data_IF_955920423435
#
_entry.id   IF_955920423435
#
_cell.length_a   1.000
_cell.length_b   1.000
_cell.length_c   1.000
_cell.angle_alpha   90.00
_cell.angle_beta   90.00
_cell.angle_gamma   90.00
#
_symmetry.space_group_name_H-M   'P 1'
#
loop_
_entity.id
_entity.type
_entity.pdbx_description
1 polymer ?
#
# COMPACT_ATOMS: atom_id res chain seq x y z
N UNK A 1 3.15 -25.32 16.60
CA UNK A 1 3.59 -24.44 15.46
C UNK A 1 2.44 -23.58 15.17
N UNK A 2 2.57 -21.97 15.05
CA UNK A 2 1.75 -21.10 15.10
C UNK A 2 1.33 -21.12 13.47
N UNK A 3 0.29 -21.74 12.99
CA UNK A 3 -0.25 -21.41 12.41
C UNK A 3 -0.30 -20.06 11.32
N UNK A 4 0.37 -19.99 10.17
CA UNK A 4 0.33 -18.47 9.31
C UNK A 4 -1.67 -18.38 9.14
N UNK A 5 -1.48 -16.89 9.36
CA UNK A 5 -2.61 -16.25 8.39
C UNK A 5 -2.95 -16.94 6.62
N UNK A 6 -4.34 -16.92 6.92
CA UNK A 6 -4.39 -17.08 5.40
C UNK A 6 -5.41 -15.93 4.97
N UNK A 7 -5.05 -15.18 3.35
CA UNK A 7 -5.11 -14.58 2.71
C UNK A 7 -6.08 -14.82 1.34
N UNK A 8 -6.54 -14.47 1.25
CA UNK A 8 -7.45 -14.74 -0.28
C UNK A 8 -6.75 -13.76 -1.47
N UNK A 9 -7.01 -14.60 -2.49
CA UNK A 9 -6.49 -13.59 -3.46
C UNK A 9 -6.28 -11.86 -3.62
N UNK A 10 -7.06 -11.63 -3.10
CA UNK A 10 -7.38 -10.44 -2.96
C UNK A 10 -7.91 -10.08 -1.67
N UNK A 11 -7.99 -8.60 -0.80
CA UNK A 11 -8.06 -8.34 0.27
C UNK A 11 -8.06 -7.03 0.79
N UNK A 12 -8.75 -6.55 2.10
CA UNK A 12 -8.84 -5.57 2.09
C UNK A 12 -7.78 -5.07 2.87
N UNK A 13 -6.49 -3.73 2.84
CA UNK A 13 -5.86 -3.11 3.79
C UNK A 13 -6.08 -1.85 3.85
N UNK A 14 -5.67 -0.88 4.90
CA UNK A 14 -5.02 0.11 5.54
C UNK A 14 -3.55 0.76 5.45
N UNK A 15 -3.96 1.90 4.96
CA UNK A 15 -2.60 2.85 4.83
C UNK A 15 -2.86 3.70 5.80
N UNK A 16 -2.92 3.77 7.15
CA UNK A 16 -2.87 4.75 8.55
C UNK A 16 -2.14 5.91 8.16
N UNK A 17 -0.44 6.15 7.55
CA UNK A 17 -0.33 7.43 7.21
C UNK A 17 -0.86 8.23 6.28
N UNK A 18 -1.43 7.89 5.79
CA UNK A 18 -2.18 8.15 4.36
C UNK A 18 -3.49 8.83 4.42
N UNK A 19 -4.14 8.29 5.79
CA UNK A 19 -5.98 8.22 6.34
C UNK A 19 -6.48 7.45 5.35
N UNK A 20 -5.67 6.30 4.95
CA UNK A 20 -6.70 5.28 3.69
C UNK A 20 -6.80 4.34 4.58
N UNK A 21 -8.27 4.36 5.13
CA UNK A 21 -8.43 3.32 6.01
C UNK A 21 -9.17 1.73 5.12
N UNK A 22 -9.20 1.81 4.02
CA UNK A 22 -9.69 0.73 3.31
C UNK A 22 -9.31 1.05 1.36
N UNK A 23 -8.51 -0.10 1.24
CA UNK A 23 -8.27 -0.02 -0.02
C UNK A 23 -8.26 -1.67 -0.47
N UNK A 24 -8.52 -1.60 -1.34
CA UNK A 24 -8.63 -3.45 -1.90
C UNK A 24 -7.59 -3.48 -2.72
N UNK A 25 -6.71 -4.57 -2.51
CA UNK A 25 -5.68 -5.14 -2.48
C UNK A 25 -5.29 -6.31 -3.37
N UNK A 26 -4.85 -6.64 -4.37
CA UNK A 26 -4.64 -8.01 -5.12
C UNK A 26 -3.46 -8.42 -4.65
N UNK A 27 -3.20 -9.61 -3.69
CA UNK A 27 -2.01 -10.45 -3.39
C UNK A 27 -1.48 -10.97 -4.80
N UNK A 28 -0.11 -10.39 -4.69
CA UNK A 28 0.45 -10.62 -6.43
C UNK A 28 1.49 -11.89 -6.50
N UNK A 29 1.44 -13.11 -5.85
CA UNK A 29 3.15 -14.06 -6.37
C UNK A 29 3.52 -13.47 -7.33
N UNK A 30 3.61 -12.82 -8.67
CA UNK A 30 4.10 -12.54 -9.18
C UNK A 30 4.92 -11.53 -9.40
N UNK A 31 4.97 -10.79 -8.36
CA UNK A 31 5.17 -9.44 -8.05
C UNK A 31 6.02 -10.01 -6.86
N UNK A 32 7.72 -9.11 -7.19
CA UNK A 32 8.78 -9.35 -6.25
C UNK A 32 8.25 -8.18 -4.89
N UNK A 33 8.11 -6.69 -5.28
CA UNK A 33 7.34 -5.93 -4.58
C UNK A 33 5.93 -5.61 -4.44
N UNK A 34 5.70 -4.65 -3.57
CA UNK A 34 4.43 -4.24 -3.44
C UNK A 34 4.36 -2.92 -4.27
N UNK A 35 3.19 -2.50 -4.89
CA UNK A 35 3.09 -1.44 -5.66
C UNK A 35 1.43 -0.61 -5.56
N UNK A 36 1.62 0.64 -5.10
CA UNK A 36 0.18 1.32 -5.21
C UNK A 36 0.12 2.49 -5.80
N UNK A 37 -0.89 2.27 -6.70
CA UNK A 37 -1.70 3.01 -7.80
C UNK A 37 -1.59 4.26 -7.06
N UNK A 38 -0.91 5.60 -8.04
CA UNK A 38 -1.16 6.69 -7.70
C UNK A 38 -0.86 8.05 -8.79
N UNK A 39 -1.63 9.00 -8.57
CA UNK A 39 -1.31 9.94 -9.91
C UNK A 39 -0.62 10.99 -9.02
N UNK A 40 -0.32 12.24 -10.05
CA UNK A 40 0.23 13.27 -9.34
C UNK A 40 0.95 13.31 -8.44
N UNK A 41 2.47 11.85 -9.05
CA UNK A 41 3.80 11.81 -8.44
C UNK A 41 4.40 12.87 -8.89
N UNK A 42 5.04 14.05 -8.10
CA UNK A 42 5.59 14.88 -7.66
C UNK A 42 6.62 15.35 -6.47
N UNK A 43 7.97 14.67 -7.42
CA UNK A 43 9.17 15.08 -6.34
C UNK A 43 9.17 16.46 -5.89
N UNK A 44 9.87 16.83 -4.33
CA UNK A 44 10.31 17.49 -3.93
C UNK A 44 11.00 17.65 -2.85
N UNK A 45 11.42 18.74 -2.07
CA UNK A 45 12.56 19.08 -1.27
C UNK A 45 11.77 19.52 -0.26
N UNK A 46 11.94 19.10 0.98
CA UNK A 46 11.91 19.35 2.28
C UNK A 46 12.45 19.43 3.64
N UNK A 47 13.40 20.13 4.30
CA UNK A 47 14.40 20.51 5.29
C UNK A 47 15.60 19.94 4.34
N UNK A 48 16.00 19.61 3.43
CA UNK A 48 16.93 19.08 2.91
C UNK A 48 16.51 17.85 2.26
N UNK A 49 15.85 16.71 2.89
CA UNK A 49 15.58 15.56 2.41
C UNK A 49 14.61 15.52 0.91
N UNK A 50 14.77 14.89 0.34
CA UNK A 50 13.87 14.52 -1.30
C UNK A 50 12.50 13.53 -0.26
N UNK A 51 11.25 13.87 -0.64
CA UNK A 51 9.97 13.66 -0.53
C UNK A 51 9.50 13.06 -1.88
N UNK A 52 8.44 12.67 -2.11
CA UNK A 52 7.38 12.80 -3.19
C UNK A 52 5.40 13.22 -2.50
N UNK A 53 5.09 14.31 -3.22
CA UNK A 53 3.60 14.36 -3.23
C UNK A 53 3.25 13.41 -4.36
N UNK A 54 2.29 12.24 -4.05
CA UNK A 54 1.19 12.09 -4.87
C UNK A 54 -0.19 11.68 -4.56
N UNK A 55 -1.44 11.39 -5.35
CA UNK A 55 -2.72 11.54 -5.69
C UNK A 55 -3.39 9.72 -5.34
N UNK A 56 -4.02 9.76 -4.56
CA UNK A 56 -4.64 8.53 -4.63
C UNK A 56 -6.63 8.52 -4.71
N UNK A 57 -6.85 7.78 -5.78
CA UNK A 57 -8.54 7.56 -5.56
C UNK A 57 -8.54 6.09 -4.17
N UNK A 58 -9.24 6.60 -3.19
CA UNK A 58 -9.28 5.29 -2.96
C UNK A 58 -10.90 4.42 -2.82
N UNK A 59 -11.61 5.06 -3.86
CA UNK A 59 -12.53 4.55 -3.77
C UNK A 59 -12.42 3.55 -5.20
N UNK A 60 -12.33 2.40 -5.40
CA UNK A 60 -12.19 1.74 -7.07
C UNK A 60 -13.61 2.16 -7.66
N UNK A 61 -13.31 2.67 -8.92
CA UNK A 61 -14.48 3.28 -9.89
C UNK A 61 -14.81 4.18 -9.46
N UNK A 62 -14.58 5.17 -9.04
CA UNK A 62 -14.76 6.46 -8.61
C UNK A 62 -13.66 7.68 -8.66
N UNK A 63 -13.63 8.69 -9.52
CA UNK A 63 -12.57 9.37 -9.29
C UNK A 63 -12.52 10.49 -9.04
N UNK A 64 -13.76 11.33 -8.27
CA UNK A 64 -14.88 11.89 -7.24
C UNK A 64 -14.15 11.68 -6.34
N UNK A 65 -13.06 12.62 -5.79
CA UNK A 65 -11.78 12.92 -4.66
C UNK A 65 -10.77 12.33 -5.06
N UNK A 66 -10.20 12.79 -4.18
CA UNK A 66 -8.58 11.96 -4.10
C UNK A 66 -7.86 12.17 -2.80
N UNK A 67 -6.95 11.77 -1.96
CA UNK A 67 -5.91 11.92 -0.69
C UNK A 67 -4.98 12.28 -1.62
N UNK A 68 -4.39 13.50 -1.41
CA UNK A 68 -3.20 14.28 -1.07
C UNK A 68 -2.26 13.44 0.03
N UNK A 69 -1.00 12.73 -0.50
CA UNK A 69 -0.31 11.70 0.71
C UNK A 69 1.25 12.81 0.03
N UNK A 70 2.01 12.71 0.80
CA UNK A 70 3.33 12.68 1.08
C UNK A 70 4.29 11.93 1.89
N UNK A 71 5.03 11.63 1.31
CA UNK A 71 6.28 10.61 1.81
C UNK A 71 7.81 11.04 1.65
N UNK A 72 8.65 11.03 2.45
CA UNK A 72 10.11 10.81 2.19
C UNK A 72 10.61 9.55 1.14
N UNK A 73 10.98 10.18 0.23
CA UNK A 73 11.33 9.65 -0.92
C UNK A 73 12.42 8.35 0.02
N UNK A 74 12.21 7.04 -0.45
CA UNK A 74 13.22 6.04 0.18
C UNK A 74 14.35 5.84 -0.83
N UNK A 75 14.06 5.15 -2.10
CA UNK A 75 14.46 4.97 -3.02
C UNK A 75 14.02 5.16 -4.42
N UNK A 76 14.72 4.72 -5.67
CA UNK A 76 13.87 4.83 -6.83
C UNK A 76 14.45 3.66 -7.63
N UNK A 77 13.40 2.95 -7.64
CA UNK A 77 13.77 1.44 -8.45
C UNK A 77 13.24 1.62 -9.61
N UNK A 78 14.02 0.67 -10.83
CA UNK A 78 13.93 -0.02 -12.05
C UNK A 78 13.06 -0.90 -12.07
N UNK A 79 11.70 -0.54 -12.48
CA UNK A 79 10.54 -2.05 -12.01
C UNK A 79 10.19 -2.45 -13.54
N UNK A 80 10.55 -3.62 -13.83
CA UNK A 80 9.49 -4.70 -15.25
C UNK A 80 8.25 -5.02 -14.83
N UNK A 81 7.25 -4.54 -15.82
CA UNK A 81 6.19 -5.50 -15.82
C UNK A 81 6.09 -6.73 -16.82
N UNK A 82 4.97 -7.04 -17.15
CA UNK A 82 4.49 -8.27 -17.39
C UNK A 82 4.83 -8.23 -19.04
N UNK A 83 4.67 -6.95 -19.29
CA UNK A 83 4.84 -6.70 -21.02
C UNK A 83 6.24 -6.38 -21.04
N UNK A 84 7.19 -6.63 -20.21
CA UNK A 84 8.65 -5.93 -20.36
C UNK A 84 9.01 -4.81 -20.24
N UNK A 85 8.27 -3.58 -20.50
CA UNK A 85 8.26 -2.18 -19.92
C UNK A 85 9.04 -2.18 -18.90
N UNK A 86 10.18 -1.69 -18.83
CA UNK A 86 11.14 -0.80 -17.42
C UNK A 86 10.28 0.37 -17.13
N UNK A 87 9.96 0.87 -16.27
CA UNK A 87 9.98 2.46 -15.55
C UNK A 87 10.65 2.42 -14.09
N UNK A 88 11.28 3.48 -13.87
CA UNK A 88 11.68 3.86 -12.79
C UNK A 88 10.65 4.27 -11.70
N UNK A 89 10.44 4.02 -10.36
CA UNK A 89 9.56 4.07 -9.84
C UNK A 89 9.88 4.88 -8.41
N UNK A 90 9.04 5.81 -7.59
CA UNK A 90 9.84 6.19 -6.08
C UNK A 90 8.97 4.96 -5.47
N UNK A 91 10.18 4.77 -4.63
CA UNK A 91 9.43 3.91 -3.35
C UNK A 91 9.64 4.87 -2.02
N UNK A 92 8.28 4.27 -1.61
CA UNK A 92 8.16 5.09 -0.12
C UNK A 92 7.87 3.61 0.77
N UNK A 93 8.28 4.08 1.84
CA UNK A 93 7.87 2.91 3.49
C UNK A 93 6.84 3.94 4.23
N UNK A 94 5.50 3.01 4.58
CA UNK A 94 4.11 3.13 4.94
C UNK A 94 4.27 2.17 5.74
N UNK A 95 3.38 2.18 6.89
CA UNK A 95 2.49 1.42 7.27
C UNK A 95 1.72 0.61 6.68
N UNK A 96 1.16 -0.70 6.87
CA UNK A 96 0.09 -1.05 5.94
C UNK A 96 -0.55 -2.32 7.31
N UNK A 97 -1.75 -1.81 7.13
CA UNK A 97 -2.56 -3.12 8.26
C UNK A 97 -3.44 -3.91 7.34
N UNK A 98 -2.94 -5.08 7.76
CA UNK A 98 -3.80 -6.51 6.35
C UNK A 98 -4.39 -7.66 7.71
N UNK A 99 -5.63 -7.69 7.71
CA UNK A 99 -6.32 -8.26 9.24
C UNK A 99 -5.89 -7.45 10.70
N UNK A 100 -5.21 -8.49 11.38
CA UNK A 100 -4.32 -8.08 12.58
C UNK A 100 -2.64 -7.48 12.35
N UNK A 101 -2.49 -7.50 11.16
CA UNK A 101 -1.32 -7.61 10.81
C UNK A 101 -0.86 -6.31 10.65
N UNK A 102 0.19 -5.50 11.57
CA UNK A 102 0.90 -4.04 11.02
C UNK A 102 2.05 -4.06 10.56
N UNK A 103 2.41 -3.88 9.27
CA UNK A 103 3.82 -4.57 8.86
C UNK A 103 4.44 -3.09 8.59
N UNK A 104 5.49 -2.71 8.87
CA UNK A 104 6.01 -1.45 7.86
C UNK A 104 6.62 -1.94 6.45
N UNK A 105 6.59 -1.12 5.77
CA UNK A 105 6.83 -1.62 4.20
C UNK A 105 7.06 -0.94 3.43
N UNK A 106 7.64 -1.18 2.68
CA UNK A 106 7.93 -0.18 1.18
C UNK A 106 7.32 -0.84 -0.07
N UNK A 107 6.70 0.23 -1.09
CA UNK A 107 5.98 0.12 -1.67
C UNK A 107 6.12 1.07 -2.79
N UNK A 108 6.32 0.52 -4.42
CA UNK A 108 6.36 1.64 -5.37
C UNK A 108 5.35 2.53 -5.41
N UNK A 109 5.30 3.47 -6.17
CA UNK A 109 4.73 4.45 -6.72
C UNK A 109 4.23 3.99 -8.25
N UNK A 110 3.24 4.14 -8.54
CA UNK A 110 2.74 3.62 -10.29
C UNK A 110 1.58 4.36 -10.66
N UNK A 111 1.30 4.99 -11.31
CA UNK A 111 0.14 5.39 -12.57
C UNK A 111 0.16 3.65 -13.28
N UNK A 112 -1.32 3.70 -12.74
CA UNK A 112 -2.06 2.03 -13.67
C UNK A 112 -3.59 2.45 -14.01
N UNK A 113 -3.58 3.52 -14.06
CA UNK A 113 -5.26 4.13 -14.59
C UNK A 113 -6.16 3.13 -15.10
N UNK A 114 -5.91 2.43 -15.90
CA UNK A 114 -6.42 1.44 -16.28
C UNK A 114 -6.85 -0.35 -15.72
N UNK A 115 -6.26 -0.07 -14.50
CA UNK A 115 -6.20 -1.36 -13.98
C UNK A 115 -7.24 -1.34 -12.75
N UNK A 116 -7.83 -2.79 -12.38
CA UNK A 116 -8.62 -2.69 -11.42
C UNK A 116 -8.48 -2.51 -9.83
N UNK A 117 -7.25 -3.17 -9.74
CA UNK A 117 -6.74 -3.18 -8.39
C UNK A 117 -6.01 -1.71 -7.98
N UNK A 118 -6.72 -0.98 -6.97
CA UNK A 118 -5.25 0.17 -6.98
C UNK A 118 -4.23 0.10 -5.63
N UNK A 119 -4.37 -1.21 -5.73
CA UNK A 119 -2.82 -1.59 -4.32
C UNK A 119 -2.71 -3.14 -5.17
N UNK A 120 -1.04 -3.41 -5.34
CA UNK A 120 -0.60 -4.99 -5.18
C UNK A 120 0.26 -5.45 -3.82
N UNK A 121 -0.03 -6.82 -3.27
CA UNK A 121 0.84 -6.89 -2.02
C UNK A 121 1.81 -7.83 -2.74
N UNK A 122 2.82 -7.73 -2.99
CA UNK A 122 4.07 -8.66 -3.82
C UNK A 122 4.86 -9.49 -2.82
N UNK A 123 5.82 -10.26 -3.12
CA UNK A 123 6.36 -11.42 -2.43
C UNK A 123 6.71 -11.24 -1.18
N UNK A 124 7.66 -9.93 -0.90
CA UNK A 124 8.24 -9.76 -0.48
C UNK A 124 7.56 -9.57 1.00
N UNK A 125 6.31 -8.78 0.92
CA UNK A 125 5.40 -8.70 2.25
C UNK A 125 4.79 -9.78 2.53
N UNK A 126 4.57 -11.06 1.50
CA UNK A 126 3.49 -12.29 2.00
C UNK A 126 4.60 -13.05 2.56
N UNK A 127 5.68 -12.79 2.11
CA UNK A 127 7.06 -14.36 2.28
C UNK A 127 6.98 -14.51 4.03
N UNK A 128 7.00 -15.90 4.78
CA UNK A 128 6.83 -15.89 5.75
C UNK A 128 6.10 -15.38 7.05
N UNK A 129 5.30 -14.59 6.26
CA UNK A 129 4.25 -13.87 7.07
C UNK A 129 2.90 -14.51 6.82
N UNK A 130 2.58 -15.52 5.81
CA UNK A 130 1.17 -15.36 5.40
C UNK A 130 0.88 -16.68 4.23
N UNK A 131 0.02 -17.73 4.40
CA UNK A 131 -0.45 -18.66 3.41
C UNK A 131 -1.47 -18.16 2.40
N UNK A 132 -1.48 -18.35 1.13
CA UNK A 132 -2.13 -17.92 0.40
C UNK A 132 -3.53 -18.75 0.06
N UNK A 133 -4.72 -18.50 -0.22
CA UNK A 133 -6.09 -19.48 -0.83
C UNK A 133 -6.20 -18.98 -1.90
N UNK A 134 -5.82 -19.18 -3.31
CA UNK A 134 -6.48 -18.77 -4.60
C UNK A 134 -7.92 -18.51 -4.80
N UNK A 135 -8.72 -19.29 -4.71
CA UNK A 135 -10.07 -19.53 -4.14
C UNK A 135 -10.81 -18.68 -3.31
N UNK A 136 -10.07 -17.72 -2.64
CA UNK A 136 -10.78 -17.10 -1.58
C UNK A 136 -10.68 -15.30 -1.78
N UNK A 137 -11.67 -14.37 -1.33
CA UNK A 137 -11.40 -13.24 -1.05
C UNK A 137 -11.76 -12.57 0.29
N UNK A 138 -10.64 -11.67 0.95
CA UNK A 138 -11.19 -11.24 1.89
C UNK A 138 -11.54 -11.92 3.16
N UNK A 139 -10.82 -12.51 2.86
CA UNK A 139 -10.99 -13.65 4.52
C UNK A 139 -10.02 -12.94 5.78
N UNK A 140 -9.18 -11.64 5.72
CA UNK A 140 -9.10 -11.03 6.82
C UNK A 140 -10.16 -9.77 7.39
N UNK A 141 -11.21 -9.64 6.35
CA UNK A 141 -12.16 -8.77 6.46
C UNK A 141 -11.45 -7.62 5.98
N UNK A 142 -12.50 -6.53 6.26
CA UNK A 142 -11.97 -5.20 5.97
C UNK A 142 -11.27 -4.66 7.65
N UNK A 143 -9.86 -3.79 7.53
CA UNK A 143 -9.28 -3.33 8.81
C UNK A 143 -9.93 -2.70 9.69
N UNK A 144 -10.05 -2.61 10.75
CA UNK A 144 -11.07 -1.54 11.95
C UNK A 144 -10.14 -0.44 11.09
N UNK A 145 -11.79 0.87 11.46
CA UNK A 145 -11.30 2.26 10.69
C UNK A 145 -9.99 2.74 12.00
N UNK A 146 -8.80 2.93 11.29
CA UNK A 146 -7.72 3.71 12.08
C UNK A 146 -8.46 5.41 12.28
N UNK A 147 -8.95 5.43 13.43
CA UNK A 147 -8.81 6.65 13.44
C UNK A 147 -7.81 7.63 14.25
N UNK A 148 -6.99 8.59 14.11
CA UNK A 148 -5.55 9.11 14.65
C UNK A 148 -6.07 9.36 15.74
N UNK A 149 -7.10 9.35 16.63
CA UNK A 149 -7.18 10.51 18.11
C UNK A 149 -7.38 8.98 18.75
N UNK A 150 -7.03 8.33 18.93
CA UNK A 150 -6.18 7.63 20.16
C UNK A 150 -5.65 7.39 20.64
N UNK A 151 -4.32 8.16 20.71
CA UNK A 151 -2.72 8.33 21.08
C UNK A 151 -2.79 10.34 21.17
N UNK A 152 -3.54 10.84 21.67
CA UNK A 152 -3.20 12.39 22.20
C UNK A 152 -3.62 13.02 23.81
N UNK A 153 -3.66 11.77 24.19
CA UNK A 153 -3.92 12.09 25.68
C UNK A 153 -2.96 11.14 26.73
N UNK A 154 -1.42 11.68 26.74
CA UNK A 154 -0.98 11.48 27.74
C UNK A 154 0.54 12.32 27.42
N UNK A 155 0.65 13.63 27.42
CA UNK A 155 2.16 14.62 27.52
C UNK A 155 1.54 15.61 27.93
N UNK A 156 0.72 15.82 29.03
CA UNK A 156 0.67 17.01 29.80
C UNK A 156 0.68 16.42 31.38
N UNK A 157 1.55 16.29 31.82
CA UNK A 157 1.79 16.41 33.26
C UNK A 157 3.64 16.68 33.50
#
# INVERSE_FOLDING_TARGET
MTQLPLLGWREWVALPEFDINQIKAKIDTGARSSALHAFAIDPYRKGGQRWVMFAIHPKQKHSDGYIECHAPVKDRRLVSDSGGHKQRRYVIETRLILGDTNIRTEMTLTNRDSMLFRMLIGRTLINTRFIIDPSASYLQGKPAIYTPDRFQETAAS
#
